data_IF_732971295726
#
_entry.id   IF_732971295726
#
_cell.length_a   1.000
_cell.length_b   1.000
_cell.length_c   1.000
_cell.angle_alpha   90.00
_cell.angle_beta   90.00
_cell.angle_gamma   90.00
#
_symmetry.space_group_name_H-M   'P 1'
#
loop_
_entity.id
_entity.type
_entity.pdbx_description
1 polymer ?
#
# COMPACT_ATOMS: atom_id res chain seq x y z
N UNK A 1 -13.29 28.30 -22.70
CA UNK A 1 -12.22 26.64 -22.46
C UNK A 1 -12.16 26.18 -21.44
N UNK A 2 -12.58 24.56 -22.03
CA UNK A 2 -13.87 23.38 -21.47
C UNK A 2 -13.23 23.38 -19.75
N UNK A 3 -13.99 23.52 -18.47
CA UNK A 3 -13.55 22.93 -17.31
C UNK A 3 -13.43 21.56 -17.04
N UNK A 4 -14.00 20.66 -18.27
CA UNK A 4 -13.89 19.46 -18.50
C UNK A 4 -11.78 19.22 -18.97
N UNK A 5 -11.19 20.59 -19.19
CA UNK A 5 -9.79 20.30 -19.82
C UNK A 5 -9.17 20.60 -18.38
N UNK A 6 -9.64 21.59 -17.37
CA UNK A 6 -8.85 21.33 -16.40
C UNK A 6 -8.99 20.48 -15.28
N UNK A 7 -9.96 19.86 -15.46
CA UNK A 7 -10.75 18.87 -14.19
C UNK A 7 -9.31 17.72 -14.77
N UNK A 8 -8.86 17.36 -16.14
CA UNK A 8 -8.07 16.31 -16.25
C UNK A 8 -7.04 16.69 -16.86
N UNK A 9 -7.00 17.64 -16.25
CA UNK A 9 -5.36 18.50 -15.91
C UNK A 9 -4.75 18.59 -14.19
N UNK A 10 -5.81 18.95 -13.54
CA UNK A 10 -5.64 18.78 -12.33
C UNK A 10 -5.76 17.46 -11.88
N UNK A 11 -6.59 16.54 -12.35
CA UNK A 11 -6.40 14.69 -12.07
C UNK A 11 -5.01 14.55 -12.38
N UNK A 12 -4.51 14.43 -13.29
CA UNK A 12 -3.26 13.77 -14.07
C UNK A 12 -1.94 14.90 -12.86
N UNK A 13 -2.30 16.06 -12.55
CA UNK A 13 -1.27 16.75 -11.29
C UNK A 13 -1.47 15.92 -10.41
N UNK A 14 -2.83 15.50 -9.81
CA UNK A 14 -3.43 15.27 -8.36
C UNK A 14 -2.45 13.48 -8.49
N UNK A 15 -2.59 12.83 -9.65
CA UNK A 15 -1.99 11.32 -9.94
C UNK A 15 -0.37 11.35 -9.58
N UNK A 16 0.24 12.35 -10.28
CA UNK A 16 1.80 12.18 -10.60
C UNK A 16 2.68 13.18 -9.24
N UNK A 17 1.22 13.89 -8.81
CA UNK A 17 1.25 14.37 -7.48
C UNK A 17 1.95 13.53 -6.14
N UNK A 18 0.56 12.70 -6.31
CA UNK A 18 0.63 10.95 -5.59
C UNK A 18 1.33 9.96 -5.64
N UNK A 19 1.95 9.81 -6.91
CA UNK A 19 3.08 9.06 -6.95
C UNK A 19 4.67 9.34 -6.87
N UNK A 20 4.78 10.99 -6.73
CA UNK A 20 5.72 11.09 -6.55
C UNK A 20 5.95 11.55 -4.54
N UNK A 21 4.74 11.82 -4.21
CA UNK A 21 4.49 11.41 -2.52
C UNK A 21 4.56 10.47 -2.08
N UNK A 22 4.41 9.18 -2.70
CA UNK A 22 3.89 7.84 -2.49
C UNK A 22 5.37 7.42 -1.73
N UNK A 23 5.54 6.70 -0.67
CA UNK A 23 6.79 5.99 0.26
C UNK A 23 6.31 4.80 0.23
N UNK A 24 6.53 3.68 -0.67
CA UNK A 24 5.48 2.43 -0.75
C UNK A 24 6.52 1.65 0.62
N UNK A 25 7.52 2.08 0.98
CA UNK A 25 8.11 1.08 1.67
C UNK A 25 7.53 0.70 3.30
N UNK A 26 6.97 1.55 3.66
CA UNK A 26 6.53 0.59 5.54
C UNK A 26 5.39 -0.06 4.71
N UNK A 27 4.56 -0.01 3.49
CA UNK A 27 3.83 -0.76 3.45
C UNK A 27 4.63 -2.26 2.72
N UNK A 28 5.13 -1.92 2.15
CA UNK A 28 5.90 -3.11 1.21
C UNK A 28 6.62 -3.92 2.58
N UNK A 29 7.35 -3.51 3.26
CA UNK A 29 7.79 -4.57 4.67
C UNK A 29 6.86 -4.75 5.34
N UNK A 30 5.66 -4.31 5.78
CA UNK A 30 4.48 -5.02 6.32
C UNK A 30 4.16 -5.71 5.84
N UNK A 31 3.75 -5.69 4.56
CA UNK A 31 3.33 -6.49 3.25
C UNK A 31 3.83 -7.96 3.47
N UNK A 32 5.83 -7.64 2.93
CA UNK A 32 6.48 -9.04 3.14
C UNK A 32 6.07 -9.83 4.17
N UNK A 33 5.98 -8.91 5.84
CA UNK A 33 6.12 -10.13 6.55
C UNK A 33 4.63 -10.33 7.05
N UNK A 34 3.71 -10.23 6.50
CA UNK A 34 2.38 -10.36 6.65
C UNK A 34 2.18 -11.63 5.60
N UNK A 35 2.81 -11.46 3.92
CA UNK A 35 2.80 -12.46 3.52
C UNK A 35 3.80 -13.78 3.49
N UNK A 36 5.16 -13.53 3.69
CA UNK A 36 5.96 -14.62 4.74
C UNK A 36 5.39 -15.51 5.55
N UNK A 37 4.68 -14.85 6.96
CA UNK A 37 4.41 -15.19 7.84
C UNK A 37 2.46 -15.94 7.55
N UNK A 38 1.92 -16.00 6.61
CA UNK A 38 0.76 -15.90 5.93
C UNK A 38 0.42 -17.70 5.69
N UNK A 39 -0.32 -18.25 7.05
CA UNK A 39 -0.51 -19.52 6.75
C UNK A 39 -1.38 -20.50 5.53
N UNK A 40 -1.87 -19.55 5.11
CA UNK A 40 -2.71 -19.56 4.01
C UNK A 40 -2.60 -18.69 2.52
N UNK A 41 -3.13 -19.17 1.81
CA UNK A 41 -3.00 -17.87 0.67
C UNK A 41 -4.25 -17.56 0.33
N UNK A 42 -5.30 -17.30 1.39
CA UNK A 42 -6.48 -16.33 1.39
C UNK A 42 -6.16 -14.99 1.52
N UNK A 43 -7.83 -14.02 1.73
CA UNK A 43 -8.08 -12.90 1.52
C UNK A 43 -7.04 -11.78 1.20
N UNK A 44 -6.22 -11.69 0.51
CA UNK A 44 -5.64 -11.00 0.27
C UNK A 44 -5.54 -9.44 0.05
N UNK A 45 -6.36 -9.61 -0.18
CA UNK A 45 -7.28 -8.17 0.52
C UNK A 45 -7.35 -7.55 1.69
N UNK A 46 -8.11 -8.48 2.46
CA UNK A 46 -7.85 -7.96 4.00
C UNK A 46 -6.88 -8.05 4.19
N UNK A 47 -5.73 -8.57 3.77
CA UNK A 47 -4.40 -8.77 4.24
C UNK A 47 -3.55 -7.57 3.86
N UNK A 48 -3.83 -6.84 2.87
CA UNK A 48 -3.46 -5.84 2.28
C UNK A 48 -3.77 -4.74 2.82
N UNK A 49 -5.12 -4.49 2.96
CA UNK A 49 -5.76 -3.26 4.13
C UNK A 49 -4.71 -3.75 5.56
N UNK A 50 -5.37 -4.65 5.91
CA UNK A 50 -3.99 -4.19 7.06
C UNK A 50 -2.63 -3.95 7.19
N UNK A 51 -1.74 -4.77 6.08
CA UNK A 51 -0.45 -3.70 5.95
C UNK A 51 -0.96 -2.06 5.45
N UNK A 52 -1.32 -1.72 4.92
CA UNK A 52 -1.98 -0.40 4.34
C UNK A 52 -2.13 0.31 5.74
N UNK A 53 -2.83 -0.29 6.58
CA UNK A 53 -3.56 0.49 7.83
C UNK A 53 -2.11 0.38 9.20
N UNK A 54 -1.72 -0.67 9.32
CA UNK A 54 -0.85 -0.97 9.69
C UNK A 54 0.59 -0.08 9.54
N UNK A 55 0.75 0.07 8.64
CA UNK A 55 2.20 0.85 7.87
C UNK A 55 1.80 2.47 8.16
N UNK A 56 0.21 2.88 8.03
CA UNK A 56 -0.10 4.15 8.09
C UNK A 56 -0.60 4.83 9.81
N UNK A 57 -0.47 3.40 10.30
CA UNK A 57 -0.68 3.63 11.92
C UNK A 57 1.43 4.09 12.36
N UNK A 58 1.40 3.32 11.77
CA UNK A 58 3.21 3.64 12.31
C UNK A 58 3.63 4.95 11.42
N UNK A 59 3.57 5.22 10.45
CA UNK A 59 3.68 6.50 9.95
C UNK A 59 3.47 8.29 10.58
N UNK A 60 1.82 7.73 11.18
CA UNK A 60 1.05 8.44 11.76
C UNK A 60 1.73 9.10 13.09
N UNK A 61 1.99 8.14 13.85
CA UNK A 61 2.73 8.12 15.36
C UNK A 61 3.89 7.76 15.68
N UNK A 62 5.06 7.69 14.54
CA UNK A 62 6.23 7.45 14.87
C UNK A 62 7.02 9.18 14.75
N UNK A 63 6.84 9.83 14.12
CA UNK A 63 6.66 11.49 14.59
C UNK A 63 6.51 11.92 15.60
N UNK A 64 5.12 11.51 16.35
CA UNK A 64 4.80 11.92 17.48
C UNK A 64 6.10 11.56 18.97
N UNK A 65 6.42 10.15 18.59
CA UNK A 65 7.33 9.21 19.15
C UNK A 65 8.85 10.28 19.59
N UNK A 66 9.24 10.91 18.04
CA UNK A 66 10.43 11.54 17.90
C UNK A 66 9.92 13.13 18.72
N UNK A 67 8.73 13.85 19.53
CA UNK A 67 8.38 14.66 19.50
C UNK A 67 8.18 15.61 18.56
N UNK A 68 7.62 15.40 16.91
CA UNK A 68 7.39 15.85 16.11
C UNK A 68 5.79 15.92 15.97
N UNK A 69 4.92 16.48 15.04
CA UNK A 69 3.66 16.58 14.89
C UNK A 69 3.26 15.35 14.28
N UNK A 70 2.16 14.92 14.95
CA UNK A 70 1.74 13.62 13.86
C UNK A 70 1.49 14.01 12.26
N UNK A 71 1.35 13.15 11.20
CA UNK A 71 1.27 13.42 9.77
C UNK A 71 -0.07 12.61 9.33
N UNK A 72 -1.55 12.75 9.33
CA UNK A 72 -2.79 12.40 8.78
C UNK A 72 -2.40 12.55 7.67
N UNK A 73 -2.95 11.83 6.81
CA UNK A 73 -3.40 12.16 5.17
C UNK A 73 -4.70 12.72 5.18
N UNK A 74 -4.54 13.73 4.46
CA UNK A 74 -6.31 14.62 4.39
C UNK A 74 -6.52 14.01 3.71
N UNK A 75 -8.01 13.22 4.19
CA UNK A 75 -8.74 12.26 3.23
C UNK A 75 -9.90 13.69 2.44
N UNK A 76 -9.67 14.62 2.28
CA UNK A 76 -10.51 15.57 1.72
C UNK A 76 -9.85 15.47 0.40
N UNK A 77 -8.69 15.83 0.27
CA UNK A 77 -7.69 15.67 -0.64
C UNK A 77 -7.52 14.21 -2.05
N UNK A 78 -7.69 14.57 -3.01
CA UNK A 78 -7.82 13.50 -4.38
C UNK A 78 -6.45 13.03 -4.18
N UNK A 79 -5.16 13.57 -4.12
CA UNK A 79 -4.17 13.21 -3.88
C UNK A 79 -4.09 11.97 -2.73
N UNK A 80 -4.24 12.29 -1.39
CA UNK A 80 -4.36 11.39 -0.43
C UNK A 80 -4.91 10.08 -0.83
N UNK A 81 -6.63 10.29 -1.73
CA UNK A 81 -7.22 8.90 -1.77
C UNK A 81 -6.16 8.34 -3.10
N UNK A 82 -5.74 8.95 -3.43
CA UNK A 82 -4.83 8.13 -4.84
C UNK A 82 -3.83 7.29 -4.57
N UNK A 83 -3.26 7.66 -3.34
CA UNK A 83 -1.83 7.45 -2.01
C UNK A 83 -2.37 6.46 -1.54
N UNK A 84 -3.51 6.32 -1.11
CA UNK A 84 -3.76 4.97 -0.37
C UNK A 84 -3.91 3.65 -1.05
N UNK A 85 -4.93 4.12 -2.17
CA UNK A 85 -5.44 3.17 -3.25
C UNK A 85 -3.70 2.69 -3.98
N UNK A 86 -2.52 3.44 -4.48
CA UNK A 86 -1.80 2.85 -4.87
C UNK A 86 -0.74 1.70 -3.93
N UNK A 87 -0.88 2.44 -2.76
CA UNK A 87 -0.46 1.61 -1.35
C UNK A 87 -0.92 0.58 -1.52
N UNK A 88 -2.16 0.46 -1.29
CA UNK A 88 -3.07 -1.35 -1.44
C UNK A 88 -2.67 -1.73 -2.49
N UNK A 89 -2.84 -1.45 -3.69
CA UNK A 89 -2.66 -1.95 -4.90
C UNK A 89 -1.19 -2.76 -4.92
N UNK A 90 0.19 -1.78 -4.26
CA UNK A 90 1.43 -2.14 -4.07
C UNK A 90 1.49 -3.45 -2.67
N UNK A 91 0.42 -3.53 -1.53
CA UNK A 91 0.25 -4.38 -0.69
C UNK A 91 -0.10 -5.80 -1.55
N UNK A 92 -1.44 -5.34 -2.16
CA UNK A 92 -2.01 -6.53 -2.79
C UNK A 92 -1.22 -7.27 -3.65
N UNK A 93 -0.45 -6.75 -4.51
CA UNK A 93 0.75 -7.44 -5.15
C UNK A 93 1.60 -8.00 -4.67
N UNK A 94 2.17 -7.40 -3.63
CA UNK A 94 3.48 -8.17 -2.83
C UNK A 94 3.08 -9.03 -1.54
N UNK A 95 2.01 -9.59 -1.45
CA UNK A 95 1.16 -10.52 -0.40
C UNK A 95 0.83 -11.67 -1.37
N UNK A 96 0.04 -11.15 -2.66
CA UNK A 96 -0.37 -12.49 -3.72
C UNK A 96 1.05 -12.52 -4.26
N UNK A 97 2.34 -12.48 -4.66
CA UNK A 97 3.75 -13.07 -5.19
C UNK A 97 3.74 -14.05 -3.73
N UNK A 98 4.41 -13.53 -3.17
CA UNK A 98 4.52 -14.00 -1.95
C UNK A 98 3.86 -15.74 -1.58
N UNK A 99 2.52 -15.20 -1.76
CA UNK A 99 1.50 -16.51 -1.44
C UNK A 99 1.63 -17.04 -2.83
N UNK A 100 1.68 -17.05 -3.99
CA UNK A 100 1.76 -17.90 -5.07
C UNK A 100 3.49 -18.62 -4.87
N UNK A 101 4.23 -17.47 -5.26
CA UNK A 101 6.00 -18.29 -4.64
C UNK A 101 6.00 -19.46 -3.34
N UNK A 102 5.31 -18.74 -2.32
CA UNK A 102 5.06 -20.82 -1.47
C UNK A 102 4.39 -21.42 -2.01
N UNK A 103 3.20 -21.30 -2.44
CA UNK A 103 2.67 -22.71 -3.11
C UNK A 103 3.03 -22.99 -3.71
N UNK A 104 4.18 -22.30 -5.05
CA UNK A 104 4.99 -23.19 -6.12
C UNK A 104 5.77 -23.74 -5.58
N UNK A 105 6.19 -23.57 -4.26
CA UNK A 105 7.67 -24.10 -3.48
C UNK A 105 7.04 -25.14 -3.01
N UNK A 106 6.09 -25.20 -1.98
CA UNK A 106 5.09 -26.60 -1.25
C UNK A 106 5.14 -27.54 -2.63
N UNK A 107 4.66 -26.75 -4.27
CA UNK A 107 4.56 -28.10 -5.07
C UNK A 107 5.56 -28.52 -5.43
N UNK A 108 6.97 -28.27 -5.30
CA UNK A 108 8.13 -28.89 -6.21
C UNK A 108 8.62 -29.27 -4.95
N UNK A 109 8.65 -28.92 -3.62
CA UNK A 109 8.90 -30.35 -2.52
C UNK A 109 8.00 -31.50 -2.33
N UNK A 110 7.04 -31.65 -2.92
CA UNK A 110 6.20 -32.78 -2.73
C UNK A 110 6.40 -33.77 -3.95
N UNK A 111 6.99 -33.51 -4.80
CA UNK A 111 7.39 -34.11 -5.93
C UNK A 111 8.74 -34.47 -5.81
N UNK A 112 9.64 -34.07 -5.12
CA UNK A 112 11.03 -34.32 -4.51
C UNK A 112 10.98 -35.45 -3.61
#
# INVERSE_FOLDING_TARGET
>A
MNDIWNFFLDLSDGLNAALNGVNPLPVLIIAILIGFFQPKPDRYLLKATLAVVAAFAIQAVWPALLGRPMNFPDFRRLQSIVQLFILLVIGYGTIGLLGSLKTALKFEGKKA
#
